data_IF_720003517422
#
_entry.id   IF_720003517422
#
_cell.length_a   1.000
_cell.length_b   1.000
_cell.length_c   1.000
_cell.angle_alpha   90.00
_cell.angle_beta   90.00
_cell.angle_gamma   90.00
#
_symmetry.space_group_name_H-M   'P 1'
#
loop_
_entity.id
_entity.type
_entity.pdbx_description
1 polymer ?
#
# COMPACT_ATOMS: atom_id res chain seq x y z
N UNK A 1 8.85 13.61 19.44
CA UNK A 1 8.91 11.89 18.05
C UNK A 1 10.18 12.04 18.69
N UNK A 2 10.64 10.52 18.99
CA UNK A 2 11.94 10.25 19.07
C UNK A 2 12.35 8.95 17.82
N UNK A 3 13.55 9.04 17.56
CA UNK A 3 14.04 8.72 16.40
C UNK A 3 13.50 7.39 16.15
N UNK A 4 13.31 6.11 16.78
CA UNK A 4 12.56 5.08 16.59
C UNK A 4 10.90 5.23 16.76
N UNK A 5 10.34 6.05 17.29
CA UNK A 5 9.13 6.19 17.15
C UNK A 5 8.38 5.56 15.56
N UNK A 6 7.18 4.72 16.21
CA UNK A 6 6.67 4.79 14.80
C UNK A 6 5.08 5.37 13.94
N UNK A 7 5.61 6.02 13.13
CA UNK A 7 4.58 6.90 12.30
C UNK A 7 3.68 5.89 11.54
N UNK A 8 2.06 6.14 11.53
CA UNK A 8 1.51 5.75 10.81
C UNK A 8 1.13 6.34 9.90
N UNK A 9 1.04 6.82 8.65
CA UNK A 9 0.71 7.33 7.24
C UNK A 9 -0.99 6.81 6.74
N UNK A 10 -1.52 7.80 6.87
CA UNK A 10 -3.05 6.82 6.73
C UNK A 10 -3.44 8.13 5.11
N UNK A 11 -3.49 7.51 4.28
CA UNK A 11 -4.14 8.59 3.17
C UNK A 11 -6.17 9.08 3.31
N UNK A 12 -6.00 9.74 2.98
CA UNK A 12 -7.48 10.65 3.24
C UNK A 12 -8.74 10.15 2.78
N UNK A 13 -8.22 9.65 1.58
CA UNK A 13 -9.32 8.68 0.42
C UNK A 13 -9.39 7.85 0.45
N UNK A 14 -8.86 6.92 1.50
CA UNK A 14 -9.44 5.29 2.12
C UNK A 14 -10.26 5.54 3.17
N UNK A 15 -11.48 5.81 3.19
CA UNK A 15 -12.57 5.45 3.90
C UNK A 15 -12.81 4.52 4.90
N UNK A 16 -12.77 3.62 4.00
CA UNK A 16 -12.72 1.91 4.45
C UNK A 16 -11.98 1.42 4.81
N UNK A 17 -10.92 2.23 5.67
CA UNK A 17 -10.19 1.42 6.46
C UNK A 17 -10.44 0.99 7.38
N UNK A 18 -9.76 0.00 8.12
CA UNK A 18 -10.12 -1.21 9.25
C UNK A 18 -9.08 -0.41 10.18
N UNK A 19 -9.52 -1.05 11.61
CA UNK A 19 -8.22 -0.70 12.53
C UNK A 19 -7.34 -1.84 12.82
N UNK A 20 -6.82 -3.06 12.09
CA UNK A 20 -6.48 -4.07 11.76
C UNK A 20 -5.81 -3.94 10.69
N UNK A 21 -5.90 -3.10 9.79
CA UNK A 21 -4.77 -2.82 8.83
C UNK A 21 -3.71 -1.70 9.40
N UNK A 22 -3.98 -0.82 10.70
CA UNK A 22 -2.85 -0.50 11.12
C UNK A 22 -2.16 -1.07 11.94
N UNK A 23 -2.55 -2.34 12.19
CA UNK A 23 -1.89 -3.14 13.74
C UNK A 23 -1.21 -3.66 12.66
N UNK A 24 -1.42 -4.34 11.10
CA UNK A 24 -0.82 -4.82 10.03
C UNK A 24 0.49 -4.37 9.47
N UNK A 25 0.57 -2.68 9.35
CA UNK A 25 1.65 -2.35 8.87
C UNK A 25 2.70 -2.14 10.26
N UNK A 26 2.20 -2.00 11.01
CA UNK A 26 3.28 -1.55 12.62
C UNK A 26 3.89 -3.15 12.59
N UNK A 27 3.66 -3.83 12.83
CA UNK A 27 3.53 -4.99 13.28
C UNK A 27 4.96 -5.44 12.53
N UNK A 28 5.39 -5.09 11.14
CA UNK A 28 6.69 -5.37 10.75
C UNK A 28 8.20 -4.69 11.65
N UNK A 29 7.39 -3.45 11.43
CA UNK A 29 8.17 -2.70 12.45
C UNK A 29 8.93 -2.82 14.25
N UNK A 30 7.68 -3.42 14.84
CA UNK A 30 8.20 -3.98 15.93
C UNK A 30 8.74 -5.41 16.04
N UNK A 31 8.34 -6.16 15.16
CA UNK A 31 9.50 -7.30 14.77
C UNK A 31 11.01 -7.57 14.57
N UNK A 32 10.99 -6.43 13.57
CA UNK A 32 12.36 -6.09 13.00
C UNK A 32 12.99 -4.31 13.55
N UNK A 33 14.15 -4.53 14.54
CA UNK A 33 14.31 -2.87 14.54
C UNK A 33 15.28 -2.43 13.78
N UNK A 34 15.72 -3.03 12.64
CA UNK A 34 16.17 -2.61 11.39
C UNK A 34 15.32 -2.04 10.38
N UNK A 35 13.78 -2.48 10.35
CA UNK A 35 12.79 -2.26 9.27
C UNK A 35 12.65 -0.68 9.57
N UNK A 36 12.56 0.20 8.46
CA UNK A 36 12.62 1.52 8.54
C UNK A 36 10.98 2.03 8.05
N UNK A 37 10.53 1.15 7.42
CA UNK A 37 9.59 1.42 6.37
C UNK A 37 8.94 0.25 5.77
N UNK A 38 7.18 0.30 6.50
CA UNK A 38 6.13 -0.55 6.03
C UNK A 38 5.78 -0.20 4.75
N UNK A 39 4.33 -0.67 3.86
CA UNK A 39 3.23 -0.79 2.86
C UNK A 39 2.28 -1.84 3.05
N UNK A 40 1.03 -1.50 3.64
CA UNK A 40 -0.23 -2.19 3.74
C UNK A 40 0.12 -2.87 1.74
N UNK A 41 0.03 -4.54 1.77
CA UNK A 41 0.11 -5.07 0.47
C UNK A 41 -0.90 -6.07 0.29
N UNK A 42 -2.49 -5.27 0.17
CA UNK A 42 -3.34 -6.05 -0.23
C UNK A 42 -3.00 -6.93 -1.20
N UNK A 43 -3.68 -8.06 -1.74
CA UNK A 43 -3.73 -9.23 -2.64
C UNK A 43 -4.64 -8.28 -3.70
N UNK A 44 -4.69 -9.09 -4.86
CA UNK A 44 -5.28 -8.62 -5.74
C UNK A 44 -5.80 -10.00 -6.42
N UNK A 45 -7.27 -10.66 -6.55
CA UNK A 45 -8.25 -11.73 -6.56
C UNK A 45 -9.23 -11.31 -7.77
N UNK A 46 -8.66 -9.68 -9.10
CA UNK A 46 -9.62 -9.41 -9.37
C UNK A 46 -8.63 -9.28 -10.79
N UNK A 47 -8.89 -8.65 -12.15
CA UNK A 47 -8.06 -9.20 -13.34
C UNK A 47 -8.46 -7.69 -13.95
N UNK A 48 -9.62 -6.91 -13.19
CA UNK A 48 -9.49 -5.39 -13.91
C UNK A 48 -9.08 -4.59 -13.16
N UNK A 49 -8.89 -4.85 -11.57
CA UNK A 49 -8.09 -4.09 -10.51
C UNK A 49 -7.00 -4.55 -11.09
N UNK A 50 -6.21 -5.70 -11.03
CA UNK A 50 -5.05 -5.82 -11.82
C UNK A 50 -4.74 -4.73 -12.67
N UNK A 51 -5.25 -4.86 -13.63
CA UNK A 51 -4.82 -4.29 -14.95
C UNK A 51 -5.08 -2.40 -14.77
N UNK A 52 -5.91 -2.31 -13.73
CA UNK A 52 -6.11 -0.96 -13.86
C UNK A 52 -5.18 0.16 -13.50
N UNK A 53 -4.94 1.31 -13.99
CA UNK A 53 -3.27 1.84 -13.71
C UNK A 53 -3.34 2.65 -12.38
N UNK A 54 -4.54 2.78 -12.08
CA UNK A 54 -4.79 3.72 -10.87
C UNK A 54 -5.00 3.04 -9.71
N UNK A 55 -4.54 1.48 -9.59
CA UNK A 55 -4.29 0.90 -8.87
C UNK A 55 -2.78 0.68 -8.72
N UNK A 56 -1.77 0.93 -7.78
CA UNK A 56 -0.40 0.42 -7.65
C UNK A 56 0.04 -0.59 -7.41
N UNK A 57 0.42 -1.44 -8.30
CA UNK A 57 0.95 -2.45 -7.87
C UNK A 57 2.33 -3.25 -7.40
N UNK A 58 2.64 -4.23 -6.34
CA UNK A 58 3.91 -4.37 -5.36
C UNK A 58 4.47 -5.18 -6.02
N UNK A 59 6.01 -5.14 -6.50
CA UNK A 59 6.72 -7.03 -6.72
C UNK A 59 7.79 -6.57 -5.50
N UNK A 60 7.75 -7.77 -4.99
CA UNK A 60 8.72 -8.08 -3.62
C UNK A 60 9.37 -9.34 -3.81
N UNK A 61 9.95 -9.57 -2.65
CA UNK A 61 10.91 -10.95 -2.71
C UNK A 61 10.03 -11.70 -1.98
N UNK A 62 11.07 -13.22 -1.92
CA UNK A 62 10.42 -13.56 -0.54
C UNK A 62 10.82 -13.55 1.01
N UNK A 63 11.36 -12.68 1.41
CA UNK A 63 11.13 -12.37 2.05
C UNK A 63 10.45 -11.06 2.68
N UNK A 64 9.84 -10.57 1.70
CA UNK A 64 8.66 -9.20 1.51
C UNK A 64 9.46 -8.05 1.57
N UNK A 65 10.61 -8.11 0.86
CA UNK A 65 11.10 -6.67 0.79
C UNK A 65 10.32 -6.17 -0.21
N UNK A 66 10.09 -4.94 -1.21
CA UNK A 66 9.82 -4.11 -2.15
C UNK A 66 10.92 -3.62 -3.15
N UNK A 67 10.65 -4.65 -3.63
CA UNK A 67 11.70 -4.60 -5.23
C UNK A 67 11.60 -3.49 -6.09
N UNK A 68 9.98 -3.00 -6.08
CA UNK A 68 9.05 -1.96 -7.43
C UNK A 68 7.70 -2.03 -7.10
N UNK A 69 6.89 -0.83 -7.38
CA UNK A 69 5.95 -0.42 -7.12
C UNK A 69 5.69 0.22 -8.65
N UNK A 70 4.55 -0.17 -9.51
CA UNK A 70 4.15 0.10 -10.53
C UNK A 70 2.85 0.18 -10.79
N UNK A 71 2.31 1.19 -11.57
CA UNK A 71 1.06 1.36 -12.45
C UNK A 71 0.45 0.17 -13.69
N UNK A 72 1.57 -0.33 -14.43
CA UNK A 72 1.51 -1.74 -15.05
C UNK A 72 1.21 -3.08 -14.09
N UNK A 73 0.32 -3.73 -15.11
CA UNK A 73 0.08 -4.69 -14.88
C UNK A 73 1.35 -5.40 -14.08
N UNK A 74 2.20 -5.81 -12.99
CA UNK A 74 3.14 -6.54 -12.44
C UNK A 74 2.42 -7.80 -11.59
N UNK A 75 3.67 -8.89 -11.05
CA UNK A 75 4.34 -9.47 -12.09
C UNK A 75 3.52 -9.73 -13.72
N UNK A 76 4.28 -9.79 -14.78
CA UNK A 76 3.97 -10.01 -15.90
C UNK A 76 3.07 -11.03 -15.88
N UNK A 77 1.82 -11.29 -16.45
CA UNK A 77 0.52 -12.36 -17.11
C UNK A 77 -0.47 -11.94 -18.38
N UNK A 78 -0.20 -12.54 -18.78
CA UNK A 78 -0.77 -12.70 -20.58
C UNK A 78 -2.34 -12.13 -20.29
N UNK A 79 -2.78 -11.55 -20.76
CA UNK A 79 -4.06 -11.17 -21.23
C UNK A 79 -5.27 -12.43 -20.70
N UNK A 80 -6.38 -12.08 -19.99
CA UNK A 80 -6.87 -13.39 -19.71
C UNK A 80 -6.24 -14.56 -19.08
N UNK A 81 -4.91 -14.53 -18.50
CA UNK A 81 -4.44 -15.82 -17.82
C UNK A 81 -4.16 -15.34 -16.26
N UNK A 82 -4.96 -14.14 -15.93
CA UNK A 82 -4.99 -13.66 -14.56
C UNK A 82 -5.76 -14.44 -13.88
N UNK A 83 -5.27 -14.88 -12.58
CA UNK A 83 -5.40 -16.04 -11.53
C UNK A 83 -5.35 -15.54 -10.32
N UNK A 84 -5.75 -15.55 -8.71
CA UNK A 84 -5.12 -15.06 -7.69
C UNK A 84 -4.35 -15.83 -7.16
N UNK A 85 -3.92 -16.98 -8.14
CA UNK A 85 -2.36 -17.52 -7.58
C UNK A 85 -1.64 -17.16 -8.13
N UNK A 86 -1.48 -16.20 -8.92
CA UNK A 86 -0.56 -14.81 -9.45
C UNK A 86 0.29 -14.44 -8.38
N UNK A 87 -0.01 -14.40 -6.80
CA UNK A 87 -0.10 -13.61 -5.73
C UNK A 87 0.24 -12.39 -5.88
N UNK A 88 -0.38 -11.97 -6.89
CA UNK A 88 -0.53 -10.07 -7.07
C UNK A 88 -0.61 -9.20 -5.81
N UNK A 89 -0.48 -8.21 -5.46
CA UNK A 89 -0.90 -7.29 -4.70
C UNK A 89 -0.56 -5.95 -4.73
N UNK A 90 -1.54 -4.80 -4.24
CA UNK A 90 -1.21 -3.48 -4.39
C UNK A 90 -1.21 -2.83 -3.24
N UNK A 91 -0.50 -1.40 -3.71
CA UNK A 91 -0.75 -0.42 -2.62
C UNK A 91 -2.12 -0.38 -1.82
N UNK A 92 -2.32 -0.58 -0.91
CA UNK A 92 -3.35 0.16 -0.17
C UNK A 92 -2.89 1.31 0.93
N UNK A 93 -3.78 2.58 0.71
CA UNK A 93 -3.43 3.77 1.39
C UNK A 93 -2.83 4.08 2.74
N UNK A 94 -1.92 2.82 3.25
CA UNK A 94 -1.47 3.16 4.89
C UNK A 94 -0.11 2.50 4.82
N UNK A 95 0.69 3.15 5.38
CA UNK A 95 2.04 3.19 5.46
C UNK A 95 2.09 3.10 6.43
N UNK A 96 3.58 2.72 7.49
CA UNK A 96 4.34 2.95 8.35
C UNK A 96 5.93 3.37 8.26
N UNK A 97 6.19 4.05 9.36
CA UNK A 97 7.69 4.06 9.13
C UNK A 97 8.20 4.62 10.49
N UNK A 98 9.66 4.48 10.60
CA UNK A 98 9.98 4.81 11.64
C UNK A 98 10.37 6.36 11.57
N UNK A 99 10.11 7.54 12.54
CA UNK A 99 10.17 8.80 12.25
C UNK A 99 11.39 9.15 11.86
N UNK A 100 12.77 8.72 12.35
CA UNK A 100 14.00 9.13 11.57
C UNK A 100 14.00 9.23 10.19
N UNK A 101 13.23 7.70 9.48
CA UNK A 101 13.48 7.60 8.03
C UNK A 101 12.37 8.59 7.60
N UNK A 102 11.14 8.19 8.46
CA UNK A 102 10.16 9.71 7.94
C UNK A 102 10.89 10.70 7.65
N UNK A 103 11.26 11.36 8.32
CA UNK A 103 12.24 13.13 8.17
C UNK A 103 13.28 13.08 7.01
N UNK A 104 14.20 11.58 6.85
CA UNK A 104 14.53 11.43 5.55
C UNK A 104 13.93 11.40 4.29
N UNK A 105 12.99 10.80 4.48
CA UNK A 105 11.91 10.48 3.58
C UNK A 105 11.43 11.79 2.63
N UNK A 106 10.87 12.83 3.61
CA UNK A 106 10.21 14.01 3.59
C UNK A 106 11.16 15.34 2.72
N UNK A 107 12.55 14.78 3.44
CA UNK A 107 13.95 16.01 3.06
C UNK A 107 14.26 15.62 1.92
N UNK A 108 14.39 14.44 1.26
CA UNK A 108 14.81 13.85 -0.32
C UNK A 108 13.86 14.29 -1.23
N UNK A 109 14.59 14.37 -2.31
CA UNK A 109 14.07 14.94 -3.37
C UNK A 109 13.17 13.88 -4.13
N UNK A 110 12.65 14.25 -4.86
CA UNK A 110 11.40 13.24 -5.81
C UNK A 110 12.64 12.57 -6.46
N UNK A 111 12.46 11.06 -6.58
CA UNK A 111 13.43 10.26 -7.70
C UNK A 111 12.69 10.15 -8.91
N UNK A 112 14.07 9.69 -9.98
CA UNK A 112 13.39 9.48 -11.63
C UNK A 112 12.21 8.17 -11.11
N UNK A 113 12.69 7.61 -10.86
CA UNK A 113 11.26 6.12 -11.03
C UNK A 113 10.11 6.70 -10.21
N UNK A 114 10.13 7.50 -8.93
CA UNK A 114 8.58 8.06 -8.60
C UNK A 114 8.04 8.77 -9.70
N UNK A 115 8.63 9.67 -9.97
CA UNK A 115 8.21 10.75 -10.89
C UNK A 115 7.13 10.21 -12.49
N UNK A 116 8.45 9.07 -12.46
CA UNK A 116 7.62 7.86 -13.56
C UNK A 116 6.92 7.35 -13.36
N UNK A 117 6.75 6.22 -12.57
CA UNK A 117 5.97 5.65 -12.41
C UNK A 117 4.08 6.13 -11.19
N UNK A 118 4.88 7.90 -10.51
CA UNK A 118 4.13 8.75 -9.86
C UNK A 118 3.44 7.73 -9.10
N UNK A 119 4.53 6.80 -8.16
CA UNK A 119 4.41 6.24 -7.12
C UNK A 119 5.39 6.74 -5.98
N UNK A 120 5.40 7.31 -5.09
CA UNK A 120 6.25 7.81 -4.10
C UNK A 120 6.90 7.07 -3.34
N UNK A 121 6.48 5.40 -2.69
CA UNK A 121 7.46 4.26 -2.54
C UNK A 121 8.34 4.04 -3.72
N UNK A 122 8.75 4.21 -4.47
CA UNK A 122 9.74 4.52 -5.52
C UNK A 122 11.24 5.29 -5.19
N UNK A 123 10.99 6.70 -4.47
CA UNK A 123 12.21 6.75 -3.67
C UNK A 123 12.36 6.14 -3.04
N UNK A 124 12.04 5.24 -2.17
CA UNK A 124 13.02 4.61 -1.47
C UNK A 124 13.78 3.15 -2.30
N UNK A 125 12.95 3.01 -3.32
CA UNK A 125 13.62 2.03 -3.92
C UNK A 125 15.38 2.11 -4.74
N UNK A 126 14.72 3.49 -5.71
CA UNK A 126 15.58 4.72 -5.92
C UNK A 126 16.87 4.39 -5.18
N UNK A 127 16.78 4.77 -4.02
CA UNK A 127 17.95 5.24 -2.98
C UNK A 127 18.53 3.66 -2.74
N UNK A 128 17.68 2.40 -3.00
CA UNK A 128 18.55 0.95 -2.68
C UNK A 128 17.95 1.04 -1.04
N UNK A 129 17.03 1.45 -0.20
CA UNK A 129 16.70 1.66 0.91
C UNK A 129 15.41 0.59 1.10
N UNK A 130 14.87 0.08 2.23
CA UNK A 130 14.11 -0.97 2.13
C UNK A 130 12.91 -0.54 3.01
N UNK A 131 12.08 -0.81 2.17
CA UNK A 131 10.38 -1.21 2.27
C UNK A 131 10.07 -2.62 2.40
N UNK A 132 9.13 -2.79 3.59
CA UNK A 132 8.92 -3.90 3.82
C UNK A 132 7.26 -3.64 3.37
N UNK A 133 6.90 -5.18 2.68
CA UNK A 133 5.84 -5.32 3.23
C UNK A 133 4.58 -6.00 4.31
N UNK A 134 3.29 -5.07 4.62
CA UNK A 134 2.93 -6.12 5.37
C UNK A 134 1.39 -6.61 4.72
N UNK A 135 1.65 -7.60 4.77
CA UNK A 135 0.57 -8.47 3.42
C UNK A 135 -0.76 -8.27 3.79
N UNK A 136 -1.90 -7.97 3.29
CA UNK A 136 -3.29 -8.13 3.91
C UNK A 136 -3.79 -8.70 2.82
N UNK A 137 -5.46 -9.36 2.88
CA UNK A 137 -6.03 -10.13 2.22
C UNK A 137 -6.84 -9.08 1.44
N UNK A 138 -7.11 -9.62 -0.22
CA UNK A 138 -8.32 -8.68 -0.59
C UNK A 138 -9.51 -8.81 0.01
N UNK A 139 -9.76 -7.75 0.02
CA UNK A 139 -11.28 -7.15 0.81
C UNK A 139 -11.70 -6.32 -0.17
N UNK A 140 -13.51 -6.21 -0.36
CA UNK A 140 -13.70 -4.84 -1.29
C UNK A 140 -13.02 -3.63 -0.45
N UNK A 141 -12.81 -2.84 -1.38
CA UNK A 141 -12.57 -1.42 -0.58
C UNK A 141 -12.37 -0.54 -1.92
N UNK A 142 -12.23 0.46 -1.77
CA UNK A 142 -12.82 1.94 -2.85
C UNK A 142 -12.48 3.16 -2.47
N UNK A 143 -10.99 3.21 -3.05
CA UNK A 143 -10.57 4.66 -3.03
C UNK A 143 -11.40 5.59 -3.32
N UNK A 144 -11.64 7.08 -2.63
CA UNK A 144 -12.51 8.12 -3.20
C UNK A 144 -11.73 9.40 -4.03
N UNK A 145 -11.82 8.82 -5.21
CA UNK A 145 -10.77 9.54 -6.00
C UNK A 145 -11.98 10.33 -6.77
N UNK A 146 -13.32 10.32 -6.70
CA UNK A 146 -14.63 10.72 -7.80
C UNK A 146 -15.71 10.53 -6.56
N UNK A 147 -16.83 11.73 -7.55
CA UNK A 147 -17.96 11.02 -7.11
C UNK A 147 -18.86 10.06 -6.96
N UNK A 148 -18.43 9.49 -7.90
CA UNK A 148 -19.42 7.99 -8.47
C UNK A 148 -18.38 6.93 -7.43
N UNK A 149 -16.85 7.32 -6.84
CA UNK A 149 -16.44 6.41 -6.02
C UNK A 149 -17.08 6.61 -4.38
N UNK A 150 -17.12 7.89 -4.53
CA UNK A 150 -18.06 7.90 -3.05
C UNK A 150 -19.34 7.74 -2.92
N UNK A 151 -20.14 7.83 -3.38
CA UNK A 151 -21.46 6.65 -3.82
C UNK A 151 -21.50 5.72 -3.98
N UNK A 152 -20.18 4.61 -4.25
CA UNK A 152 -20.03 3.56 -4.34
C UNK A 152 -19.32 3.23 -2.47
N UNK A 153 -18.70 3.53 -1.92
CA UNK A 153 -18.10 3.62 -0.52
C UNK A 153 -19.12 4.00 0.23
N UNK A 154 -19.98 5.05 0.11
CA UNK A 154 -21.05 5.46 1.23
C UNK A 154 -22.10 4.53 1.18
N UNK A 155 -22.71 3.40 -0.48
CA UNK A 155 -23.10 2.19 0.11
C UNK A 155 -22.78 0.61 0.41
N UNK A 156 -21.31 1.22 0.54
CA UNK A 156 -20.87 -0.07 1.29
C UNK A 156 -20.83 -0.16 2.63
N UNK A 157 -20.65 1.29 3.10
CA UNK A 157 -20.15 1.93 4.62
C UNK A 157 -21.64 1.76 5.26
N UNK A 158 -22.83 1.77 4.54
CA UNK A 158 -24.02 1.17 5.47
C UNK A 158 -24.34 -0.12 5.92
N UNK A 159 -23.35 -1.23 5.04
CA UNK A 159 -23.74 -2.63 6.09
C UNK A 159 -21.31 -3.09 6.42
N UNK A 160 -21.02 -2.05 6.82
CA UNK A 160 -20.21 -1.92 7.41
C UNK A 160 -20.07 -1.99 8.89
N UNK A 161 -19.62 -3.54 9.73
CA UNK A 161 -19.99 -3.68 10.74
C UNK A 161 -19.23 -3.12 11.76
N UNK A 162 -17.89 -1.90 11.69
CA UNK A 162 -17.51 -0.51 12.17
C UNK A 162 -19.16 0.27 11.72
N UNK A 163 -19.82 0.87 11.12
CA UNK A 163 -20.53 1.61 10.98
C UNK A 163 -21.38 2.24 12.78
N UNK A 164 -20.81 3.55 12.58
CA UNK A 164 -21.64 3.72 13.89
C UNK A 164 -21.03 3.47 15.22
N UNK A 165 -19.72 2.81 15.25
CA UNK A 165 -18.90 2.59 16.33
C UNK A 165 -17.72 3.30 17.01
N UNK A 166 -18.03 4.53 16.04
CA UNK A 166 -17.15 5.39 16.60
C UNK A 166 -17.86 6.85 16.85
#
# INVERSE_FOLDING_TARGET
LRDDDIVVCVQGDEPMMRPDMIEAVVAPLEKDPRARATVLAMAIDDEEVFRNPDTVKIVHDLAGNVLYTSRAPVPYCKPGAFSPALGARRIYGIFAFRWHFLKWFTETPESPLEVKESCDSNRICDHGLGQIIAPYPAIPSYSVVSRADRDKVEAHMKSDPLWGKY
#
